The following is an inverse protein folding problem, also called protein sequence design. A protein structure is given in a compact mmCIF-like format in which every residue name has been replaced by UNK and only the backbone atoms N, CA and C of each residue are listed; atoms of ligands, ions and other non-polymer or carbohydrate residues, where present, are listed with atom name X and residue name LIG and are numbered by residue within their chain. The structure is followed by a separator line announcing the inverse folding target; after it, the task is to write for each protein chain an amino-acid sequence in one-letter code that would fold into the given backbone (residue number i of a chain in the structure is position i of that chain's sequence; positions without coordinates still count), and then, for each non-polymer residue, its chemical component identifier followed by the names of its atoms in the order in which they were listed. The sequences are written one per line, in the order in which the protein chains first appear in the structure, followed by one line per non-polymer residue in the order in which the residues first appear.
data_IF_594194053450
#
_entry.id   IF_594194053450
#
_cell.length_a   1.000
_cell.length_b   1.000
_cell.length_c   1.000
_cell.angle_alpha   90.00
_cell.angle_beta   90.00
_cell.angle_gamma   90.00
#
_symmetry.space_group_name_H-M   'P 1'
#
loop_
_entity.id
_entity.type
_entity.pdbx_description
1 polymer ?
#
# COMPACT_ATOMS: atom_id res chain seq x y z
N UNK A 1 12.13 20.90 -14.85
CA UNK A 1 11.64 20.22 -14.15
C UNK A 1 11.70 20.81 -12.70
N UNK A 2 10.31 21.27 -12.15
CA UNK A 2 10.37 21.50 -11.04
C UNK A 2 10.43 21.00 -9.70
N UNK A 3 11.79 21.54 -9.08
CA UNK A 3 12.44 20.62 -7.79
C UNK A 3 11.06 20.14 -6.51
N UNK A 4 10.27 19.67 -6.61
CA UNK A 4 9.43 19.22 -5.64
C UNK A 4 9.67 18.62 -4.89
N UNK A 5 10.86 18.12 -4.31
CA UNK A 5 11.49 17.44 -2.99
C UNK A 5 11.53 18.68 -1.69
N UNK A 6 11.67 19.93 -1.98
CA UNK A 6 11.65 20.66 -1.19
C UNK A 6 10.04 20.93 -0.19
N UNK A 7 9.15 20.25 -1.30
CA UNK A 7 7.86 20.80 -0.56
C UNK A 7 7.73 19.35 0.95
N UNK A 8 8.17 18.51 0.28
CA UNK A 8 7.64 17.35 1.29
C UNK A 8 8.76 17.64 2.99
N UNK A 9 8.15 17.22 4.26
CA UNK A 9 9.26 18.07 5.12
C UNK A 9 9.17 16.80 6.17
N UNK A 10 9.83 15.81 4.97
CA UNK A 10 10.54 14.23 5.89
C UNK A 10 11.66 14.36 6.97
N UNK A 11 11.19 13.64 8.13
CA UNK A 11 12.68 13.99 9.12
C UNK A 11 13.13 12.57 9.45
N UNK A 12 14.28 12.57 9.50
CA UNK A 12 15.08 11.44 9.75
C UNK A 12 14.57 10.96 10.66
N UNK A 13 14.00 11.30 11.59
CA UNK A 13 13.14 10.44 12.93
C UNK A 13 12.01 9.78 12.67
N UNK A 14 11.93 9.74 10.94
CA UNK A 14 9.98 9.42 11.06
C UNK A 14 10.19 8.20 10.81
N UNK A 15 9.07 6.67 11.74
CA UNK A 15 8.77 5.38 11.21
C UNK A 15 7.67 5.81 10.60
N UNK A 16 7.85 5.36 9.32
CA UNK A 16 6.85 5.22 8.48
C UNK A 16 6.54 3.89 7.69
N UNK A 17 4.76 3.52 7.90
CA UNK A 17 4.22 2.54 7.44
C UNK A 17 3.46 2.92 6.07
N UNK A 18 4.24 1.93 5.17
CA UNK A 18 3.73 2.20 3.95
C UNK A 18 2.26 1.74 3.68
N UNK A 19 1.14 1.68 2.85
CA UNK A 19 -0.17 1.48 2.55
C UNK A 19 0.06 0.65 1.07
N UNK A 20 -0.88 0.03 1.03
CA UNK A 20 -1.27 -0.45 -0.21
C UNK A 20 -0.88 -0.12 -1.74
N UNK A 21 -1.90 1.25 -1.54
CA UNK A 21 -2.10 1.69 -2.91
C UNK A 21 -0.57 2.26 -3.07
N UNK A 22 0.26 2.75 -2.08
CA UNK A 22 1.20 3.48 -2.33
C UNK A 22 2.44 2.38 -2.82
N UNK A 23 2.42 1.11 -2.64
CA UNK A 23 3.43 0.20 -3.47
C UNK A 23 2.57 -0.19 -4.75
N UNK A 24 1.60 0.33 -4.84
CA UNK A 24 1.40 0.17 -6.52
C UNK A 24 1.17 1.00 -7.03
N UNK A 25 1.19 2.22 -6.29
CA UNK A 25 1.94 3.74 -7.38
C UNK A 25 3.78 3.82 -7.50
N UNK A 26 4.07 3.01 -6.49
CA UNK A 26 5.56 2.91 -6.64
C UNK A 26 6.21 1.80 -7.79
N UNK A 27 5.48 0.46 -7.32
CA UNK A 27 6.34 -0.89 -7.53
C UNK A 27 5.68 -1.62 -8.55
N UNK A 28 3.98 -0.85 -8.99
CA UNK A 28 3.36 -1.21 -9.67
C UNK A 28 2.30 -0.29 -10.86
N UNK A 29 3.22 0.56 -10.93
CA UNK A 29 2.36 1.65 -11.71
C UNK A 29 1.60 1.40 -12.79
N UNK A 30 2.20 0.60 -13.54
CA UNK A 30 1.40 -0.06 -15.19
C UNK A 30 -0.31 -0.89 -14.62
N UNK A 31 -0.42 -1.01 -13.64
CA UNK A 31 -1.49 -1.75 -13.20
C UNK A 31 -2.62 -0.42 -13.20
N UNK A 32 -2.07 0.52 -12.62
CA UNK A 32 -2.86 1.73 -12.09
C UNK A 32 -3.68 2.75 -13.48
N UNK A 33 -4.55 3.19 -13.57
CA UNK A 33 -4.86 4.16 -14.74
C UNK A 33 -5.00 5.69 -14.30
N UNK A 34 -4.89 6.37 -14.86
CA UNK A 34 -4.76 8.03 -15.08
C UNK A 34 -4.42 8.06 -13.35
N UNK A 35 -3.27 8.00 -12.84
CA UNK A 35 -2.59 8.29 -11.75
C UNK A 35 -1.17 8.59 -11.63
N UNK A 36 -0.70 9.81 -12.94
CA UNK A 36 0.26 10.16 -13.25
C UNK A 36 1.18 11.08 -11.84
N UNK A 37 -0.38 11.77 -11.51
CA UNK A 37 0.17 12.55 -10.47
C UNK A 37 0.55 11.93 -8.86
N UNK A 38 -0.51 10.89 -9.20
CA UNK A 38 0.10 9.86 -7.65
C UNK A 38 1.17 9.65 -7.79
N UNK A 39 1.89 8.65 -8.65
CA UNK A 39 3.04 8.39 -8.90
C UNK A 39 3.99 9.01 -8.52
N UNK A 40 4.07 10.21 -9.61
CA UNK A 40 5.06 11.51 -9.62
C UNK A 40 4.83 12.17 -7.71
N UNK A 41 3.71 12.44 -7.44
CA UNK A 41 4.03 12.67 -5.85
C UNK A 41 4.45 11.65 -5.27
N UNK A 42 4.17 9.93 -4.80
CA UNK A 42 5.20 9.18 -3.75
C UNK A 42 6.11 8.63 -4.54
N UNK A 43 6.71 9.13 -5.47
CA UNK A 43 8.16 9.06 -5.61
C UNK A 43 8.48 9.79 -5.20
N UNK A 44 8.60 10.83 -5.31
CA UNK A 44 9.18 12.35 -4.64
C UNK A 44 9.26 12.00 -3.08
N UNK A 45 8.30 11.76 -2.61
CA UNK A 45 7.94 11.31 -0.92
C UNK A 45 9.08 9.94 -0.34
N UNK A 46 8.63 8.50 -1.76
CA UNK A 46 9.40 8.15 -1.27
C UNK A 46 11.07 7.83 -1.16
N UNK A 47 11.42 8.74 -2.01
CA UNK A 47 12.71 9.16 -2.61
C UNK A 47 13.41 9.96 -1.51
N UNK A 48 12.53 10.56 -0.96
CA UNK A 48 12.97 11.69 0.69
C UNK A 48 12.75 10.58 1.76
N UNK A 49 12.23 9.74 1.99
CA UNK A 49 12.28 8.82 3.22
C UNK A 49 13.68 7.71 2.51
N UNK A 50 13.84 7.53 1.67
CA UNK A 50 15.32 6.77 1.83
C UNK A 50 16.66 7.79 1.67
N UNK A 51 16.65 8.78 0.77
CA UNK A 51 17.64 9.62 1.09
C UNK A 51 17.63 10.20 2.93
N UNK A 52 16.86 10.55 3.56
CA UNK A 52 16.78 10.59 4.74
C UNK A 52 16.55 9.20 6.21
N UNK A 53 17.20 8.10 5.08
CA UNK A 53 16.94 7.00 5.37
C UNK A 53 16.20 6.07 6.82
N UNK A 54 15.06 7.06 6.72
CA UNK A 54 13.58 6.49 7.40
C UNK A 54 13.62 5.44 7.86
N UNK A 55 13.03 4.81 8.56
CA UNK A 55 12.19 3.30 9.22
C UNK A 55 11.23 2.91 8.54
N UNK A 56 11.15 2.25 7.52
CA UNK A 56 9.88 2.18 6.43
C UNK A 56 9.14 0.72 7.64
N UNK A 57 8.13 0.34 7.19
CA UNK A 57 7.43 -0.85 7.98
C UNK A 57 6.16 -1.06 7.06
N UNK A 58 5.94 -2.52 6.79
CA UNK A 58 4.77 -3.34 6.49
C UNK A 58 4.33 -4.97 7.49
N UNK A 59 3.36 -4.99 7.68
CA UNK A 59 2.47 -6.35 7.58
C UNK A 59 2.36 -6.90 6.81
N UNK A 60 1.92 -8.16 7.25
CA UNK A 60 1.32 -9.08 6.54
C UNK A 60 -0.14 -8.93 5.79
N UNK A 61 -1.06 -8.16 5.96
CA UNK A 61 -1.93 -7.50 5.26
C UNK A 61 -1.93 -6.68 4.06
N UNK A 62 -1.14 -5.88 4.50
CA UNK A 62 -0.66 -4.76 2.94
C UNK A 62 -0.13 -5.89 2.15
N UNK A 63 1.11 -6.83 2.36
CA UNK A 63 1.55 -7.55 1.39
C UNK A 63 0.41 -8.59 1.26
N UNK A 64 -0.87 -9.06 1.58
CA UNK A 64 -1.69 -9.99 0.61
C UNK A 64 -2.39 -8.94 0.35
N UNK A 65 -3.03 -7.71 0.18
CA UNK A 65 -3.42 -7.08 -0.73
C UNK A 65 -2.88 -6.37 -1.82
N UNK A 66 -1.54 -6.51 -1.36
CA UNK A 66 -1.20 -5.66 -2.53
C UNK A 66 -0.81 -7.05 -4.03
N UNK A 67 -0.93 -7.82 -3.16
CA UNK A 67 -0.60 -9.14 -4.24
C UNK A 67 -1.86 -9.44 -5.55
N UNK A 68 -3.00 -9.24 -4.14
CA UNK A 68 -3.70 -9.75 -4.59
C UNK A 68 -4.98 -9.11 -5.24
N UNK A 69 -4.32 -7.38 -5.12
CA UNK A 69 -4.96 -6.02 -6.08
C UNK A 69 -4.21 -5.99 -7.62
N UNK A 70 -2.77 -6.23 -7.49
CA UNK A 70 -1.98 -6.59 -8.80
C UNK A 70 -2.93 -7.24 -9.84
N UNK A 71 -2.81 -8.63 -9.29
CA UNK A 71 -3.43 -9.81 -9.99
C UNK A 71 -4.83 -9.36 -10.25
N UNK A 72 -5.63 -8.88 -9.46
CA UNK A 72 -6.98 -8.83 -9.45
C UNK A 72 -7.07 -7.29 -10.74
N UNK A 73 -6.28 -6.72 -11.09
CA UNK A 73 -6.26 -5.54 -11.98
C UNK A 73 -5.98 -6.44 -13.47
N UNK A 74 -4.54 -6.91 -13.15
CA UNK A 74 -4.03 -8.02 -14.56
C UNK A 74 -5.42 -8.70 -14.84
N UNK A 75 -6.38 -9.01 -14.06
CA UNK A 75 -7.31 -10.18 -14.30
C UNK A 75 -8.47 -9.24 -15.09
N UNK A 76 -8.72 -7.82 -14.48
CA UNK A 76 -9.89 -6.98 -14.96
C UNK A 76 -9.37 -6.58 -16.67
N UNK A 77 -7.80 -6.26 -16.48
CA UNK A 77 -7.43 -5.28 -17.60
C UNK A 77 -7.23 -5.67 -18.64
N UNK A 78 -6.57 -7.03 -17.98
CA UNK A 78 -6.01 -7.89 -19.56
C UNK A 78 -6.10 -9.25 -19.84
N UNK A 79 -6.48 -9.95 -19.12
CA UNK A 79 -7.30 -10.92 -19.32
C UNK A 79 -8.81 -11.41 -19.58
N UNK A 80 -9.77 -10.80 -18.84
CA UNK A 80 -11.24 -10.49 -18.70
C UNK A 80 -11.98 -9.91 -19.56
N UNK A 81 -11.03 -9.09 -20.62
CA UNK A 81 -11.61 -7.89 -21.21
C UNK A 81 -12.92 -8.13 -22.07
N UNK A 82 -13.27 -9.39 -22.22
CA UNK A 82 -14.75 -9.37 -22.66
C UNK A 82 -15.94 -9.74 -21.70
N UNK A 83 -15.55 -9.81 -20.43
CA UNK A 83 -16.05 -9.87 -18.81
C UNK A 83 -16.55 -11.58 -18.95
N UNK A 84 -16.30 -12.48 -19.56
CA UNK A 84 -16.92 -13.94 -19.74
C UNK A 84 -16.05 -14.52 -18.68
N UNK A 85 -14.77 -14.32 -18.60
CA UNK A 85 -13.70 -15.24 -17.62
C UNK A 85 -13.99 -15.13 -16.41
N UNK A 86 -13.75 -16.18 -15.36
CA UNK A 86 -13.87 -16.19 -14.17
C UNK A 86 -12.30 -16.30 -13.66
N UNK A 87 -11.88 -15.36 -12.77
CA UNK A 87 -10.71 -15.00 -11.97
C UNK A 87 -10.26 -16.25 -11.51
N UNK A 88 -10.88 -16.88 -10.13
CA UNK A 88 -10.45 -18.41 -10.05
C UNK A 88 -10.57 -19.78 -11.13
N UNK A 89 -11.33 -19.76 -11.72
CA UNK A 89 -11.05 -21.08 -12.89
C UNK A 89 -9.81 -20.67 -13.80
N UNK A 90 -10.44 -19.65 -14.24
CA UNK A 90 -9.30 -19.14 -15.95
C UNK A 90 -8.53 -18.98 -15.78
N UNK A 91 -8.55 -17.49 -14.73
CA UNK A 91 -7.17 -16.71 -14.61
C UNK A 91 -6.58 -17.24 -13.92
N UNK A 92 -6.15 -17.87 -12.55
CA UNK A 92 -5.52 -18.42 -11.81
C UNK A 92 -4.84 -19.96 -12.43
N UNK A 93 -5.05 -20.67 -13.04
CA UNK A 93 -4.48 -21.89 -13.99
C UNK A 93 -3.98 -21.13 -14.93
N UNK A 94 -3.88 -19.85 -15.72
CA UNK A 94 -3.22 -19.35 -17.24
C UNK A 94 -1.97 -19.65 -16.70
N UNK A 95 -1.21 -19.06 -18.03
CA UNK A 95 0.37 -18.57 -17.92
C UNK A 95 0.40 -17.29 -17.78
N UNK A 96 -1.28 -16.55 -17.88
CA UNK A 96 -1.02 -15.02 -17.92
C UNK A 96 -0.81 -15.08 -16.30
N UNK A 97 -1.43 -15.44 -15.85
CA UNK A 97 -1.33 -15.49 -13.75
C UNK A 97 -0.02 -15.90 -13.39
N UNK A 98 0.86 -17.07 -13.90
CA UNK A 98 1.98 -17.12 -13.67
C UNK A 98 3.02 -16.02 -14.38
N UNK A 99 2.66 -15.45 -15.50
CA UNK A 99 3.64 -14.27 -15.85
C UNK A 99 3.35 -13.30 -14.77
N UNK A 100 2.21 -12.92 -14.20
CA UNK A 100 1.64 -11.25 -13.81
C UNK A 100 2.49 -11.72 -11.86
N UNK A 101 2.00 -12.49 -11.32
CA UNK A 101 2.68 -13.07 -10.10
C UNK A 101 4.28 -13.10 -9.87
N UNK A 102 4.79 -13.69 -11.11
CA UNK A 102 6.58 -13.55 -11.24
C UNK A 102 7.00 -12.15 -11.30
N UNK A 103 6.52 -10.90 -12.16
CA UNK A 103 6.36 -9.78 -11.60
C UNK A 103 6.00 -8.93 -10.11
N UNK A 104 4.89 -9.30 -10.39
CA UNK A 104 4.74 -8.85 -8.70
C UNK A 104 5.85 -9.21 -7.46
N UNK A 105 5.93 -10.45 -7.26
CA UNK A 105 7.35 -10.59 -6.28
C UNK A 105 7.93 -10.49 -6.44
N UNK A 106 8.66 -9.84 -7.81
CA UNK A 106 9.82 -9.33 -7.76
C UNK A 106 10.01 -7.70 -7.45
N UNK A 107 8.46 -6.99 -8.00
CA UNK A 107 8.77 -5.57 -7.12
C UNK A 107 8.32 -5.88 -5.82
N UNK A 108 7.75 -6.71 -5.06
CA UNK A 108 7.50 -6.85 -3.91
C UNK A 108 8.50 -6.98 -3.09
N UNK A 109 9.54 -7.80 -3.39
CA UNK A 109 10.94 -8.67 -3.03
C UNK A 109 11.62 -7.00 -3.06
N UNK A 110 11.77 -6.14 -4.15
CA UNK A 110 12.40 -4.64 -4.00
C UNK A 110 11.95 -3.97 -2.85
N UNK A 111 10.86 -3.72 -2.88
CA UNK A 111 9.92 -2.84 -1.95
C UNK A 111 10.44 -3.80 -0.28
N UNK A 112 10.41 -4.59 0.17
CA UNK A 112 10.90 -5.47 1.48
C UNK A 112 12.33 -5.41 1.25
N UNK A 113 13.34 -4.85 0.76
CA UNK A 113 14.62 -4.68 0.79
C UNK A 113 14.90 -3.06 1.38
N UNK A 114 14.16 -2.52 1.37
CA UNK A 114 13.45 -0.87 2.22
C UNK A 114 13.13 -1.04 3.34
N UNK A 115 12.37 -2.09 3.66
CA UNK A 115 11.25 -2.35 4.61
C UNK A 115 11.53 -3.06 5.86
N UNK A 116 11.32 -2.47 7.00
CA UNK A 116 11.13 -3.76 8.32
C UNK A 116 9.60 -4.13 8.23
N UNK A 117 9.98 -5.73 8.47
CA UNK A 117 8.73 -6.07 8.84
C UNK A 117 7.71 -6.17 10.36
N UNK A 118 6.85 -6.06 10.34
CA UNK A 118 5.97 -5.81 11.68
C UNK A 118 5.09 -6.37 11.53
N UNK A 119 4.52 -7.45 13.15
CA UNK A 119 3.45 -8.16 13.14
C UNK A 119 2.04 -7.55 12.75
N UNK A 120 0.98 -7.91 13.14
CA UNK A 120 -0.43 -7.61 12.52
C UNK A 120 -1.03 -7.29 14.41
N UNK A 121 -0.31 -8.19 14.63
CA UNK A 121 -0.75 -8.62 16.46
C UNK A 121 -2.18 -9.07 16.78
N UNK A 122 -2.76 -9.70 15.30
CA UNK A 122 -4.35 -10.16 15.16
C UNK A 122 -4.74 -10.86 16.70
N UNK A 123 -3.93 -11.72 17.07
CA UNK A 123 -4.50 -12.12 18.57
C UNK A 123 -4.54 -11.01 19.59
N UNK A 124 -4.23 -9.85 19.57
CA UNK A 124 -4.52 -8.86 20.59
C UNK A 124 -5.68 -7.70 19.93
N UNK A 125 -6.35 -7.82 18.42
CA UNK A 125 -6.45 -6.90 17.92
C UNK A 125 -8.29 -7.43 18.22
N UNK A 126 -8.63 -6.49 18.92
CA UNK A 126 -10.57 -6.23 19.57
C UNK A 126 -11.41 -5.81 17.93
N UNK A 127 -11.74 -6.70 17.31
CA UNK A 127 -12.60 -6.52 16.24
C UNK A 127 -13.56 -5.82 16.59
N UNK A 128 -14.32 -6.26 17.41
CA UNK A 128 -15.84 -5.55 17.74
C UNK A 128 -15.77 -4.35 18.31
N UNK A 129 -14.50 -3.98 18.78
CA UNK A 129 -14.06 -2.48 19.60
C UNK A 129 -14.07 -1.66 17.89
N UNK A 130 -12.97 -2.47 17.05
CA UNK A 130 -12.83 -1.33 16.25
C UNK A 130 -13.50 -1.31 14.71
N UNK A 131 -14.61 -1.83 14.96
CA UNK A 131 -16.19 -1.58 14.29
C UNK A 131 -17.07 -0.96 15.11
N UNK A 132 -16.84 -0.23 16.29
CA UNK A 132 -17.74 0.53 16.92
C UNK A 132 -17.00 2.19 16.55
N UNK A 133 -16.08 2.19 15.91
CA UNK A 133 -15.53 3.45 15.40
C UNK A 133 -15.52 3.84 14.40
N UNK A 134 -16.21 3.05 13.49
CA UNK A 134 -16.36 3.28 11.65
C UNK A 134 -17.52 1.69 11.44
N UNK A 135 -17.82 2.49 10.44
CA UNK A 135 -19.11 1.37 9.63
C UNK A 135 -18.56 1.62 8.29
N UNK A 136 -17.16 2.43 7.69
CA UNK A 136 -17.18 2.42 6.46
C UNK A 136 -15.89 1.68 6.26
N UNK A 137 -14.93 1.93 6.94
CA UNK A 137 -13.78 1.46 6.46
C UNK A 137 -13.96 -0.11 6.60
N UNK A 138 -12.82 -0.78 5.63
CA UNK A 138 -12.67 -2.24 5.59
C UNK A 138 -11.30 -2.80 6.81
N UNK A 139 -11.75 -4.07 6.77
CA UNK A 139 -10.75 -5.09 8.26
C UNK A 139 -9.37 -4.79 7.75
N UNK A 140 -8.58 -4.71 6.94
CA UNK A 140 -7.52 -4.25 6.65
C UNK A 140 -7.30 -2.99 6.97
N UNK A 141 -7.79 -1.98 6.82
CA UNK A 141 -7.91 -0.55 7.39
C UNK A 141 -7.76 -0.27 8.82
N UNK A 142 -7.98 -0.94 9.36
CA UNK A 142 -8.43 -1.01 10.49
C UNK A 142 -7.24 -1.82 11.03
N UNK A 143 -6.81 -3.21 10.98
CA UNK A 143 -5.19 -3.73 11.24
C UNK A 143 -4.11 -2.74 11.17
N UNK A 144 -4.32 -2.01 9.92
CA UNK A 144 -3.54 -0.92 9.04
C UNK A 144 -3.84 0.39 10.68
N UNK A 145 -4.88 0.49 10.49
CA UNK A 145 -4.37 1.73 11.61
C UNK A 145 -4.09 1.00 13.35
N UNK A 146 -4.64 0.21 13.67
CA UNK A 146 -4.11 -0.52 14.98
C UNK A 146 -2.76 -0.28 14.83
N UNK A 147 -2.11 -1.17 14.17
CA UNK A 147 -0.84 -1.36 13.83
C UNK A 147 -0.04 0.39 14.10
N UNK A 148 -0.36 1.30 13.20
CA UNK A 148 0.37 2.46 12.98
C UNK A 148 0.17 3.30 14.64
N UNK A 149 -1.11 2.87 15.15
CA UNK A 149 -1.24 3.21 16.70
C UNK A 149 -0.57 2.72 17.26
N UNK A 150 -0.53 1.66 17.85
CA UNK A 150 0.18 1.11 18.81
C UNK A 150 1.78 1.45 18.65
N UNK A 151 2.50 1.40 17.36
CA UNK A 151 3.73 1.67 17.48
C UNK A 151 4.31 2.87 17.15
N UNK A 152 3.38 4.07 17.09
CA UNK A 152 3.82 5.40 16.81
C UNK A 152 4.01 5.67 15.26
N UNK A 153 3.61 5.15 14.51
CA UNK A 153 4.28 5.02 13.11
C UNK A 153 3.38 6.26 12.21
N UNK A 154 3.84 6.73 11.39
CA UNK A 154 3.25 7.55 10.15
C UNK A 154 2.67 7.00 9.49
N UNK A 155 1.79 7.20 8.73
CA UNK A 155 1.23 6.45 7.64
C UNK A 155 1.49 7.40 6.42
N UNK A 156 1.74 6.56 5.56
CA UNK A 156 1.90 6.89 4.19
C UNK A 156 0.75 6.26 3.29
N UNK A 157 -0.19 7.01 2.85
CA UNK A 157 -1.35 6.53 2.10
C UNK A 157 -2.02 7.48 1.25
N UNK A 158 -2.60 6.96 -0.06
CA UNK A 158 -3.25 7.70 -0.61
C UNK A 158 -5.14 7.52 -0.12
N UNK A 159 -5.01 7.48 0.71
CA UNK A 159 -6.51 6.81 1.17
C UNK A 159 -7.33 7.73 2.38
N UNK A 160 -7.80 8.46 2.21
CA UNK A 160 -8.47 9.66 3.22
C UNK A 160 -9.20 9.07 4.02
N UNK A 161 -9.90 7.71 4.28
CA UNK A 161 -10.37 7.20 4.65
C UNK A 161 -10.12 6.70 6.42
N UNK A 162 -8.87 6.64 6.16
CA UNK A 162 -7.72 6.62 7.18
C UNK A 162 -7.93 7.79 8.33
N UNK A 163 -8.03 9.04 7.54
CA UNK A 163 -8.51 10.39 8.60
C UNK A 163 -9.73 10.26 9.26
N UNK A 164 -10.63 9.67 8.92
CA UNK A 164 -11.90 9.33 10.05
C UNK A 164 -11.83 8.74 10.68
N UNK A 165 -11.01 7.71 11.40
CA UNK A 165 -9.99 7.03 11.91
C UNK A 165 -8.96 7.75 12.88
N UNK A 166 -8.26 9.12 12.58
CA UNK A 166 -7.51 9.64 13.43
C UNK A 166 -6.19 9.80 12.83
N UNK A 167 -5.86 9.02 12.04
CA UNK A 167 -4.55 8.90 11.57
C UNK A 167 -4.39 9.90 10.40
N UNK A 168 -3.52 10.58 10.75
CA UNK A 168 -2.77 11.75 9.69
C UNK A 168 -1.97 10.95 8.13
N UNK A 169 -2.35 11.49 7.35
CA UNK A 169 -2.14 10.91 6.29
C UNK A 169 -1.32 11.98 5.74
N UNK A 170 -1.37 13.03 5.61
CA UNK A 170 -0.66 14.15 5.06
C UNK A 170 0.80 15.24 5.96
N UNK A 171 1.09 14.00 6.86
CA UNK A 171 2.08 14.50 7.63
C UNK A 171 3.27 15.02 7.08
N UNK A 172 3.56 14.57 6.12
CA UNK A 172 4.74 14.73 5.04
C UNK A 172 4.74 16.22 4.33
N UNK A 173 3.47 16.85 3.88
CA UNK A 173 3.47 18.04 3.34
C UNK A 173 3.42 19.24 4.46
N UNK A 174 3.38 19.19 5.76
CA UNK A 174 3.14 20.23 6.50
C UNK A 174 4.05 21.32 6.71
#
# INVERSE_FOLDING_TARGET
MINVSNIYKVSTSDKVFVDTNILIFLFSPSYVKNSDDQVEKYSAVFSKLIENKCDLYINSHVVSEFINRCLRIDFDNNFNINQDKNYKKDYRASEAYLKTIKIVLKELKKFLSFANHINDDFESFDISQAYKSTKENDFNDLIIADTVKKNGLKLLSDDKDFMEIGIDIDWYCK
#
